data_IF_104934594150
#
_entry.id   IF_104934594150
#
_cell.length_a   1.000
_cell.length_b   1.000
_cell.length_c   1.000
_cell.angle_alpha   90.00
_cell.angle_beta   90.00
_cell.angle_gamma   90.00
#
_symmetry.space_group_name_H-M   'P 1'
#
loop_
_entity.id
_entity.type
_entity.pdbx_description
1 polymer ?
#
# COMPACT_ATOMS: atom_id res chain seq x y z
N UNK A 1 -24.39 5.47 -10.29
CA UNK A 1 -23.77 4.69 -11.20
C UNK A 1 -22.67 4.13 -9.99
N UNK A 2 -21.44 5.74 -9.42
CA UNK A 2 -20.54 5.43 -8.37
C UNK A 2 -20.70 4.50 -7.34
N UNK A 3 -21.59 5.18 -6.29
CA UNK A 3 -21.85 4.00 -5.27
C UNK A 3 -22.14 2.69 -5.33
N UNK A 4 -22.80 2.26 -6.84
CA UNK A 4 -23.18 0.76 -6.47
C UNK A 4 -21.58 0.24 -7.14
N UNK A 5 -21.16 0.91 -7.58
CA UNK A 5 -19.62 0.34 -8.78
C UNK A 5 -18.71 -0.19 -7.49
N UNK A 6 -18.59 1.10 -6.73
CA UNK A 6 -17.46 0.91 -5.05
C UNK A 6 -17.92 -0.33 -4.46
N UNK A 7 -19.65 -0.26 -4.24
CA UNK A 7 -20.05 -1.66 -3.55
C UNK A 7 -20.08 -2.82 -4.28
N UNK A 8 -20.20 -3.45 -5.57
CA UNK A 8 -19.98 -4.24 -5.98
C UNK A 8 -18.53 -4.67 -6.13
N UNK A 9 -17.44 -3.76 -5.53
CA UNK A 9 -15.83 -3.98 -5.81
C UNK A 9 -15.78 -4.63 -4.17
N UNK A 10 -16.90 -4.00 -3.44
CA UNK A 10 -16.35 -4.92 -2.35
C UNK A 10 -16.80 -5.92 -1.85
N UNK A 11 -18.24 -5.86 -2.60
CA UNK A 11 -18.73 -7.31 -2.73
C UNK A 11 -18.02 -8.34 -3.32
N UNK A 12 -17.74 -8.07 -4.54
CA UNK A 12 -16.74 -9.26 -5.16
C UNK A 12 -15.82 -9.73 -4.41
N UNK A 13 -14.72 -8.64 -4.11
CA UNK A 13 -13.36 -8.99 -2.97
C UNK A 13 -13.85 -9.77 -1.91
N UNK A 14 -14.97 -9.33 -1.29
CA UNK A 14 -15.50 -10.42 -0.07
C UNK A 14 -15.61 -11.88 -0.75
N UNK A 15 -16.67 -11.94 -1.83
CA UNK A 15 -17.04 -13.20 -2.14
C UNK A 15 -15.12 -14.24 -2.48
N UNK A 16 -14.51 -13.61 -3.58
CA UNK A 16 -13.56 -13.59 -3.80
C UNK A 16 -12.27 -14.29 -2.49
N UNK A 17 -12.89 -13.54 -1.73
CA UNK A 17 -11.92 -14.12 -0.58
C UNK A 17 -12.38 -15.15 0.28
N UNK A 18 -14.13 -15.50 0.20
CA UNK A 18 -14.15 -16.67 0.92
C UNK A 18 -14.27 -18.04 0.17
N UNK A 19 -13.67 -17.50 -0.87
CA UNK A 19 -13.67 -18.85 -2.24
C UNK A 19 -11.73 -18.77 -2.65
N UNK A 20 -11.27 -18.29 -2.00
CA UNK A 20 -9.55 -18.52 -2.10
C UNK A 20 -9.51 -19.12 -0.54
N UNK A 21 -9.65 -18.49 0.69
CA UNK A 21 -9.77 -19.21 1.80
C UNK A 21 -10.51 -20.55 1.68
N UNK A 22 -11.66 -20.87 1.13
CA UNK A 22 -11.78 -22.44 0.93
C UNK A 22 -10.65 -23.03 -0.14
N UNK A 23 -10.13 -22.80 -0.97
CA UNK A 23 -9.52 -23.37 -2.02
C UNK A 23 -7.81 -23.30 -0.99
N UNK A 24 -7.26 -22.14 -0.55
CA UNK A 24 -6.47 -22.79 0.49
C UNK A 24 -6.24 -23.56 1.41
N UNK A 25 -7.31 -23.91 2.17
CA UNK A 25 -7.67 -24.70 2.41
C UNK A 25 -7.63 -26.27 1.95
N UNK A 26 -8.56 -25.95 0.85
CA UNK A 26 -8.48 -27.53 0.23
C UNK A 26 -7.28 -27.88 -0.64
N UNK A 27 -6.36 -27.01 -0.86
CA UNK A 27 -5.19 -27.42 -2.06
C UNK A 27 -3.63 -27.52 -0.78
N UNK A 28 -4.20 -27.09 0.57
CA UNK A 28 -2.82 -27.03 1.98
C UNK A 28 -2.25 -25.90 1.52
N UNK A 29 -2.54 -24.52 0.98
CA UNK A 29 -1.77 -23.07 1.06
C UNK A 29 -1.89 -22.61 2.48
N UNK A 30 -1.48 -23.41 3.05
CA UNK A 30 -1.44 -22.80 4.51
C UNK A 30 -0.31 -22.29 5.36
N UNK A 31 -0.40 -20.93 6.04
CA UNK A 31 1.38 -20.34 6.55
C UNK A 31 1.13 -20.96 7.87
N UNK A 32 1.85 -21.87 8.01
CA UNK A 32 2.35 -22.93 9.55
C UNK A 32 2.79 -21.90 9.98
N UNK A 33 2.42 -22.24 11.63
CA UNK A 33 3.05 -21.60 13.26
C UNK A 33 4.73 -21.87 13.09
N UNK A 34 5.21 -20.56 13.58
CA UNK A 34 6.52 -21.38 13.56
C UNK A 34 7.18 -20.38 14.80
N UNK A 35 8.52 -20.43 15.30
CA UNK A 35 8.89 -19.84 16.45
C UNK A 35 8.75 -17.82 16.36
N UNK A 36 8.43 -17.61 15.26
CA UNK A 36 8.37 -16.23 15.39
C UNK A 36 6.96 -15.57 14.59
N UNK A 37 6.08 -16.56 14.64
CA UNK A 37 4.74 -16.71 13.99
C UNK A 37 3.75 -15.95 15.18
N UNK A 38 2.92 -14.88 14.77
CA UNK A 38 2.14 -14.32 15.84
C UNK A 38 0.76 -15.19 16.08
N UNK A 39 0.41 -16.09 14.88
CA UNK A 39 -0.64 -16.91 14.94
C UNK A 39 -0.11 -18.08 15.39
N UNK A 40 -1.15 -19.31 16.38
CA UNK A 40 -0.84 -20.37 16.87
C UNK A 40 -1.84 -21.74 16.12
N UNK A 41 -2.30 -21.37 15.03
CA UNK A 41 -2.84 -22.64 14.28
C UNK A 41 -2.72 -22.01 12.35
N UNK A 42 -2.26 -22.88 11.75
CA UNK A 42 -2.79 -22.94 10.55
C UNK A 42 -3.02 -22.01 9.69
N UNK A 43 -3.13 -20.84 9.09
CA UNK A 43 -4.16 -20.23 8.45
C UNK A 43 -4.27 -20.13 6.92
N UNK A 44 -5.08 -19.75 6.06
CA UNK A 44 -5.20 -19.87 4.11
C UNK A 44 -4.29 -18.29 4.91
N UNK A 45 -3.27 -18.47 3.16
CA UNK A 45 -2.37 -17.48 2.77
C UNK A 45 -3.53 -17.31 0.92
N UNK A 46 -3.00 -16.17 0.66
CA UNK A 46 -3.27 -16.25 -0.68
C UNK A 46 -4.91 -14.78 -0.80
N UNK A 47 -5.00 -14.22 0.32
CA UNK A 47 -6.15 -13.49 0.28
C UNK A 47 -5.70 -12.31 -0.49
N UNK A 48 -4.58 -11.65 -0.49
CA UNK A 48 -4.05 -11.06 -1.66
C UNK A 48 -4.90 -10.60 -2.70
N UNK A 49 -4.73 -11.85 -3.50
CA UNK A 49 -5.04 -12.29 -4.82
C UNK A 49 -6.59 -11.72 -4.74
N UNK A 50 -8.00 -11.83 -3.39
CA UNK A 50 -8.88 -11.49 -3.90
C UNK A 50 -8.93 -10.04 -4.23
N UNK A 51 -8.44 -8.92 -3.34
CA UNK A 51 -7.76 -7.45 -3.42
C UNK A 51 -7.86 -7.06 -5.18
N UNK A 52 -6.63 -8.18 -5.60
CA UNK A 52 -6.14 -7.68 -6.70
C UNK A 52 -6.83 -7.60 -7.88
N UNK A 53 -7.82 -8.97 -7.81
CA UNK A 53 -8.64 -9.63 -8.63
C UNK A 53 -9.87 -8.83 -8.90
N UNK A 54 -10.36 -8.10 -7.53
CA UNK A 54 -11.43 -7.35 -7.56
C UNK A 54 -10.73 -6.43 -8.21
N UNK A 55 -10.08 -5.26 -8.35
CA UNK A 55 -9.57 -4.35 -8.13
C UNK A 55 -9.34 -4.08 -10.19
N UNK A 56 -8.19 -5.04 -10.31
CA UNK A 56 -8.44 -5.54 -11.69
C UNK A 56 -9.74 -5.32 -12.45
N UNK A 57 -10.96 -6.44 -11.83
CA UNK A 57 -12.04 -6.15 -12.26
C UNK A 57 -12.33 -5.03 -12.93
N UNK A 58 -12.45 -4.09 -11.51
CA UNK A 58 -12.96 -2.52 -11.58
C UNK A 58 -12.74 -1.91 -12.66
N UNK A 59 -10.92 -1.72 -13.10
CA UNK A 59 -10.56 -1.44 -14.08
C UNK A 59 -10.35 -1.92 -15.46
N UNK A 60 -10.87 -3.10 -15.53
CA UNK A 60 -11.70 -3.13 -16.82
C UNK A 60 -12.97 -3.00 -17.08
N UNK A 61 -13.59 -2.88 -16.37
CA UNK A 61 -15.25 -2.61 -16.61
C UNK A 61 -15.16 -1.11 -16.80
N UNK A 62 -14.23 -0.28 -15.84
CA UNK A 62 -13.93 1.19 -16.35
C UNK A 62 -13.87 1.43 -17.25
N UNK A 63 -12.53 0.53 -17.76
CA UNK A 63 -12.19 0.69 -19.23
C UNK A 63 -13.45 0.30 -20.32
N UNK A 64 -13.95 -0.36 -20.24
CA UNK A 64 -14.89 -1.42 -21.19
C UNK A 64 -16.09 -0.39 -21.58
N UNK A 65 -16.58 0.15 -20.06
CA UNK A 65 -17.91 0.84 -20.14
C UNK A 65 -17.26 2.61 -20.94
N UNK A 66 -16.19 2.97 -20.63
CA UNK A 66 -15.84 4.24 -21.49
C UNK A 66 -14.85 3.60 -22.88
N UNK A 67 -14.95 2.99 -23.31
CA UNK A 67 -14.71 2.75 -24.88
C UNK A 67 -16.36 3.36 -25.27
N UNK A 68 -15.95 4.32 -26.47
CA UNK A 68 -16.85 4.75 -26.64
C UNK A 68 -17.93 4.39 -27.85
N UNK A 69 -19.37 4.61 -27.73
CA UNK A 69 -20.04 4.52 -29.14
C UNK A 69 -18.97 5.09 -29.90
N UNK A 70 -19.21 3.67 -31.12
CA UNK A 70 -18.43 4.31 -32.36
C UNK A 70 -18.73 5.02 -33.52
N UNK A 71 -19.62 5.38 -33.22
CA UNK A 71 -19.97 6.80 -34.00
C UNK A 71 -19.81 8.38 -33.11
N UNK A 72 -19.04 8.28 -32.38
CA UNK A 72 -18.48 9.52 -32.04
C UNK A 72 -17.19 9.72 -32.49
N UNK A 73 -16.28 10.56 -32.92
CA UNK A 73 -15.28 11.09 -33.43
C UNK A 73 -14.10 11.35 -31.91
N UNK A 74 -14.52 10.90 -30.88
CA UNK A 74 -13.99 10.98 -29.86
C UNK A 74 -13.16 9.69 -29.30
N UNK A 75 -12.08 9.24 -30.29
CA UNK A 75 -11.30 8.08 -29.90
C UNK A 75 -10.57 8.02 -28.84
N UNK A 76 -10.74 7.28 -27.87
CA UNK A 76 -10.28 7.44 -26.17
C UNK A 76 -10.38 8.39 -25.42
N UNK A 77 -11.78 8.01 -24.93
CA UNK A 77 -11.94 8.67 -23.57
C UNK A 77 -11.73 7.82 -22.32
N UNK A 78 -11.02 6.96 -22.63
CA UNK A 78 -10.36 5.87 -21.06
C UNK A 78 -9.24 6.68 -20.80
N UNK A 79 -8.79 7.01 -19.79
CA UNK A 79 -7.29 7.42 -18.98
C UNK A 79 -6.88 7.00 -19.58
N UNK A 80 -5.26 7.28 -20.84
CA UNK A 80 -4.32 6.04 -20.42
C UNK A 80 -3.50 5.64 -19.50
N UNK A 81 -3.83 6.36 -18.35
CA UNK A 81 -3.12 6.38 -16.97
C UNK A 81 -3.94 4.82 -16.47
N UNK A 82 -4.87 4.54 -16.43
CA UNK A 82 -5.76 3.75 -16.14
C UNK A 82 -5.66 2.22 -16.75
N UNK A 83 -5.09 2.20 -18.28
CA UNK A 83 -4.74 1.04 -19.02
C UNK A 83 -3.16 0.54 -18.42
N UNK A 84 -2.21 2.12 -18.39
CA UNK A 84 -1.20 1.23 -17.73
C UNK A 84 -1.06 0.97 -16.52
N UNK A 85 -1.68 1.78 -15.55
CA UNK A 85 -1.89 1.01 -14.13
C UNK A 85 -2.41 -0.56 -14.44
N UNK A 86 -3.34 -1.08 -14.82
CA UNK A 86 -3.89 -2.29 -15.29
C UNK A 86 -2.49 -3.09 -15.98
N UNK A 87 -2.28 -2.83 -17.04
CA UNK A 87 -0.49 -3.07 -17.61
C UNK A 87 0.27 -3.62 -16.26
N UNK A 88 0.52 -2.88 -15.37
CA UNK A 88 1.74 -2.86 -14.88
C UNK A 88 1.30 -3.32 -13.31
N UNK A 89 0.06 -4.38 -12.86
CA UNK A 89 -0.14 -4.41 -11.29
C UNK A 89 -0.18 -5.74 -11.73
N UNK A 90 -0.51 -6.33 -12.79
CA UNK A 90 -0.51 -7.65 -13.13
C UNK A 90 0.99 -8.69 -12.86
N UNK A 91 1.87 -8.08 -13.42
CA UNK A 91 3.45 -8.50 -12.99
C UNK A 91 3.90 -8.32 -11.46
N UNK A 92 3.45 -7.59 -10.68
CA UNK A 92 3.81 -7.30 -9.73
C UNK A 92 2.80 -8.18 -8.95
N UNK A 93 1.91 -8.48 -9.14
CA UNK A 93 0.74 -9.22 -8.77
C UNK A 93 0.93 -11.12 -8.83
N UNK A 94 1.68 -11.22 -10.32
CA UNK A 94 1.78 -12.45 -10.26
C UNK A 94 3.19 -13.18 -9.54
N UNK A 95 4.49 -11.76 -9.82
CA UNK A 95 5.39 -12.24 -9.03
C UNK A 95 5.36 -12.71 -7.54
N UNK A 96 4.08 -11.50 -6.84
CA UNK A 96 3.73 -11.74 -4.99
C UNK A 96 3.57 -13.50 -4.87
N UNK A 97 2.43 -13.26 -6.36
CA UNK A 97 1.77 -14.59 -6.06
C UNK A 97 2.71 -16.41 -6.21
N UNK A 98 3.78 -15.68 -7.31
CA UNK A 98 4.38 -16.79 -7.55
C UNK A 98 5.57 -16.97 -6.21
N UNK A 99 5.56 -16.04 -5.37
CA UNK A 99 6.61 -15.96 -4.23
C UNK A 99 5.69 -16.90 -3.20
N UNK A 100 4.27 -16.78 -2.81
CA UNK A 100 3.54 -17.16 -1.90
C UNK A 100 3.35 -18.78 -2.34
N UNK A 101 3.26 -19.16 -3.31
CA UNK A 101 3.43 -20.59 -3.78
C UNK A 101 4.85 -21.15 -3.60
N UNK A 102 5.52 -20.77 -4.00
CA UNK A 102 6.84 -21.82 -4.28
C UNK A 102 8.28 -20.57 -3.75
N UNK A 103 8.17 -19.95 -2.92
CA UNK A 103 9.17 -19.20 -2.77
C UNK A 103 10.31 -18.46 -3.97
N UNK A 104 10.26 -17.84 -4.58
CA UNK A 104 10.84 -16.28 -5.09
C UNK A 104 12.26 -16.09 -4.81
N UNK A 105 13.69 -15.98 -5.86
CA UNK A 105 14.63 -14.88 -4.48
C UNK A 105 14.40 -13.76 -4.73
N UNK A 106 14.95 -13.24 -3.61
CA UNK A 106 14.91 -12.54 -2.93
C UNK A 106 15.36 -11.17 -4.43
N UNK A 107 16.19 -11.32 -4.86
CA UNK A 107 16.67 -10.61 -6.33
C UNK A 107 15.89 -10.47 -7.21
N UNK A 108 14.77 -11.80 -7.90
CA UNK A 108 14.31 -11.77 -8.34
C UNK A 108 13.19 -10.75 -8.75
N UNK A 109 12.94 -10.74 -7.45
CA UNK A 109 11.79 -10.00 -7.10
C UNK A 109 12.41 -8.42 -6.75
N UNK A 110 13.11 -8.14 -6.65
CA UNK A 110 13.59 -7.10 -6.82
C UNK A 110 13.93 -6.09 -8.31
N UNK A 111 14.37 -6.92 -8.75
CA UNK A 111 14.55 -6.84 -10.68
C UNK A 111 13.18 -6.57 -11.36
N UNK A 112 11.95 -7.44 -10.90
CA UNK A 112 11.03 -6.96 -11.34
C UNK A 112 10.26 -5.54 -10.80
N UNK A 113 10.16 -5.53 -9.50
CA UNK A 113 9.82 -4.41 -8.93
C UNK A 113 10.37 -2.88 -9.45
N UNK A 114 12.18 -2.95 -9.85
CA UNK A 114 12.65 -2.52 -10.23
C UNK A 114 12.27 -1.58 -11.58
N UNK A 115 11.86 -2.84 -12.76
CA UNK A 115 11.77 -2.68 -13.79
C UNK A 115 10.32 -1.76 -14.07
N UNK A 116 9.32 -2.39 -12.88
CA UNK A 116 8.00 -1.90 -12.66
C UNK A 116 8.00 -0.39 -12.56
N UNK A 117 8.87 -0.13 -11.40
CA UNK A 117 9.16 1.50 -11.31
C UNK A 117 9.94 2.21 -11.66
N UNK A 118 10.83 1.65 -12.61
CA UNK A 118 11.52 2.30 -13.83
C UNK A 118 10.25 2.88 -14.69
N UNK A 119 9.04 1.81 -14.94
CA UNK A 119 8.12 2.28 -16.27
C UNK A 119 7.04 3.09 -15.70
N UNK A 120 6.92 3.09 -14.02
CA UNK A 120 5.71 3.88 -13.74
C UNK A 120 6.90 5.38 -13.96
N UNK A 121 8.07 5.49 -13.69
CA UNK A 121 8.31 6.94 -13.03
C UNK A 121 8.59 7.48 -14.24
N UNK A 122 9.24 6.46 -15.58
CA UNK A 122 9.34 7.22 -16.97
C UNK A 122 8.53 7.56 -17.58
N UNK A 123 7.13 7.32 -17.50
CA UNK A 123 6.12 7.23 -18.17
C UNK A 123 5.23 8.59 -17.76
N UNK A 124 5.65 8.67 -16.51
CA UNK A 124 4.79 10.11 -15.90
C UNK A 124 5.82 11.15 -16.34
N UNK A 125 7.23 11.05 -16.45
CA UNK A 125 8.10 11.83 -16.21
C UNK A 125 8.17 12.30 -17.95
N UNK A 126 7.53 11.37 -19.08
CA UNK A 126 7.50 12.02 -20.49
C UNK A 126 6.18 12.30 -20.37
N UNK A 127 5.22 12.05 -20.53
CA UNK A 127 3.91 12.28 -20.32
C UNK A 127 3.19 13.22 -19.55
N UNK A 128 3.74 13.70 -17.88
CA UNK A 128 3.26 14.15 -17.41
C UNK A 128 4.05 14.90 -17.03
N UNK A 129 3.88 16.35 -16.04
CA UNK A 129 5.05 17.39 -15.97
C UNK A 129 5.24 17.06 -14.51
N UNK A 130 5.83 15.44 -14.48
CA UNK A 130 6.67 15.25 -13.14
C UNK A 130 7.65 15.80 -12.44
N UNK A 131 8.46 16.88 -14.09
CA UNK A 131 9.57 17.53 -13.73
C UNK A 131 9.19 18.84 -14.19
N UNK A 132 9.60 19.57 -13.31
CA UNK A 132 9.33 20.80 -13.65
C UNK A 132 10.38 21.30 -15.30
N UNK A 133 9.66 22.00 -16.11
CA UNK A 133 10.80 22.25 -16.86
C UNK A 133 11.52 23.34 -17.28
N UNK A 134 11.87 24.11 -15.68
CA UNK A 134 13.49 24.59 -15.46
C UNK A 134 13.99 24.18 -14.79
N UNK A 135 14.18 22.73 -14.49
CA UNK A 135 15.04 21.89 -13.65
C UNK A 135 16.07 21.35 -14.41
N UNK A 136 17.29 21.77 -13.97
CA UNK A 136 18.41 21.29 -14.69
C UNK A 136 18.05 19.96 -14.81
N UNK A 137 18.78 19.14 -16.18
CA UNK A 137 19.23 18.00 -16.28
C UNK A 137 19.46 17.02 -15.09
N UNK A 138 20.70 17.46 -14.24
CA UNK A 138 20.83 16.51 -13.16
C UNK A 138 19.80 16.86 -12.26
N UNK A 139 19.30 17.78 -11.65
CA UNK A 139 18.23 17.48 -10.66
C UNK A 139 17.05 16.87 -11.45
N UNK A 140 16.60 16.42 -12.83
CA UNK A 140 15.73 15.64 -13.03
C UNK A 140 16.03 14.55 -13.16
N UNK A 141 17.16 14.28 -13.15
CA UNK A 141 17.80 12.68 -13.22
C UNK A 141 17.97 11.97 -11.68
N UNK A 142 18.46 13.16 -10.40
CA UNK A 142 18.32 12.80 -9.55
C UNK A 142 16.78 12.85 -8.92
N UNK A 143 15.79 13.17 -9.06
CA UNK A 143 14.13 12.85 -9.24
C UNK A 143 13.62 11.48 -9.87
N UNK A 144 14.40 11.40 -10.79
CA UNK A 144 13.78 9.95 -11.64
C UNK A 144 14.36 9.41 -10.68
N UNK A 145 15.74 8.77 -10.29
CA UNK A 145 16.06 7.63 -9.69
C UNK A 145 15.53 7.78 -8.46
N UNK A 146 15.54 8.81 -6.91
CA UNK A 146 14.94 8.61 -5.86
C UNK A 146 13.64 8.65 -6.10
N UNK A 147 12.57 8.66 -7.03
CA UNK A 147 11.14 8.06 -6.96
C UNK A 147 11.14 6.70 -7.67
N UNK A 148 12.30 6.12 -8.30
CA UNK A 148 12.42 4.25 -8.39
C UNK A 148 12.72 4.09 -7.10
N UNK A 149 13.42 4.19 -6.64
CA UNK A 149 14.09 3.75 -4.90
C UNK A 149 12.90 3.55 -4.22
N UNK A 150 12.29 5.34 -3.99
CA UNK A 150 11.02 5.16 -3.29
C UNK A 150 9.93 4.29 -3.38
N UNK A 151 9.65 4.23 -4.52
CA UNK A 151 8.41 3.17 -4.92
C UNK A 151 8.79 1.89 -4.84
N UNK A 152 10.40 1.50 -5.07
CA UNK A 152 10.69 -0.06 -4.84
C UNK A 152 10.53 -0.25 -3.00
N UNK A 153 11.01 0.88 -2.18
CA UNK A 153 11.11 1.01 -1.13
C UNK A 153 9.36 0.74 -0.25
N UNK A 154 8.61 1.45 -1.30
CA UNK A 154 7.24 1.37 -0.65
C UNK A 154 6.67 -0.01 -0.69
N UNK A 155 6.50 -0.78 -1.59
CA UNK A 155 6.31 -2.03 -2.03
C UNK A 155 7.02 -3.10 -1.21
N UNK A 156 7.84 -2.88 -0.61
CA UNK A 156 8.71 -3.73 0.22
C UNK A 156 8.17 -3.61 1.78
N UNK A 157 8.13 -1.95 1.99
CA UNK A 157 7.82 -1.51 3.49
C UNK A 157 6.32 -2.01 3.31
N UNK A 158 5.54 -2.06 2.56
CA UNK A 158 4.10 -2.46 2.89
C UNK A 158 4.33 -3.96 3.13
N UNK A 159 5.10 -4.92 2.61
CA UNK A 159 4.85 -6.30 2.55
C UNK A 159 6.03 -6.44 3.97
N UNK A 160 6.82 -5.50 4.64
CA UNK A 160 7.27 -5.79 6.08
C UNK A 160 6.11 -5.80 7.09
N UNK A 161 5.32 -4.67 6.80
CA UNK A 161 4.19 -4.36 7.88
C UNK A 161 2.46 -5.18 7.58
N UNK A 162 2.70 -5.96 6.38
CA UNK A 162 1.76 -6.99 7.01
C UNK A 162 2.09 -8.31 8.05
N UNK A 163 2.27 -8.18 9.38
CA UNK A 163 3.24 -9.00 9.72
C UNK A 163 1.86 -9.61 11.19
N UNK A 164 0.48 -8.70 11.01
CA UNK A 164 -0.42 -9.08 12.38
C UNK A 164 -1.51 -8.58 12.16
N UNK A 165 -2.71 -9.50 12.20
CA UNK A 165 -4.35 -9.14 11.88
C UNK A 165 -4.35 -8.22 11.19
N UNK A 166 -4.76 -7.50 10.39
CA UNK A 166 -6.01 -6.47 9.47
C UNK A 166 -4.97 -5.32 9.68
N UNK A 167 -3.66 -5.28 10.00
CA UNK A 167 -2.86 -4.12 10.11
C UNK A 167 -2.61 -3.81 8.77
N UNK A 168 -2.23 -4.30 7.77
CA UNK A 168 -1.71 -3.83 6.33
C UNK A 168 -3.02 -3.22 5.90
N UNK A 169 -4.01 -4.04 5.72
CA UNK A 169 -5.45 -4.00 5.02
C UNK A 169 -5.91 -2.70 5.93
N UNK A 170 -5.72 -2.51 7.40
CA UNK A 170 -6.55 -1.25 7.97
C UNK A 170 -5.67 0.14 7.20
N UNK A 171 -4.79 -0.05 7.32
CA UNK A 171 -3.70 1.27 6.72
C UNK A 171 -4.17 1.67 5.32
N UNK A 172 -4.32 0.83 4.14
CA UNK A 172 -4.61 0.70 3.10
C UNK A 172 -6.00 1.72 2.75
N UNK A 173 -6.97 0.61 3.76
CA UNK A 173 -8.32 1.26 3.43
C UNK A 173 -8.44 2.85 4.18
N UNK A 174 -7.19 3.15 5.03
CA UNK A 174 -6.86 4.54 5.66
C UNK A 174 -6.34 5.78 4.98
N UNK A 175 -5.14 4.98 4.16
CA UNK A 175 -4.28 5.72 3.37
C UNK A 175 -5.27 6.14 1.82
N UNK A 176 -6.20 5.32 1.32
CA UNK A 176 -6.93 5.36 0.48
C UNK A 176 -7.84 6.27 0.72
N UNK A 177 -8.71 5.95 1.76
CA UNK A 177 -9.98 7.31 1.91
C UNK A 177 -9.51 8.10 2.22
N UNK A 178 -8.01 8.60 2.86
CA UNK A 178 -7.98 10.08 3.24
C UNK A 178 -7.68 10.75 1.79
N UNK A 179 -6.70 9.78 1.00
CA UNK A 179 -6.66 10.28 -0.41
C UNK A 179 -7.60 10.88 -1.15
N UNK A 180 -8.96 9.72 -1.34
CA UNK A 180 -9.82 10.11 -2.07
C UNK A 180 -10.63 11.21 -1.13
N UNK A 181 -10.70 11.31 0.05
CA UNK A 181 -11.06 12.68 0.75
C UNK A 181 -10.71 13.71 0.40
N UNK A 182 -9.26 14.05 0.36
CA UNK A 182 -8.41 15.56 -0.28
C UNK A 182 -8.72 15.48 -1.41
N UNK A 183 -8.63 14.59 -2.31
CA UNK A 183 -8.97 14.59 -3.67
C UNK A 183 -10.70 15.41 -4.11
N UNK A 184 -11.47 14.70 -3.62
CA UNK A 184 -12.48 15.48 -3.45
C UNK A 184 -12.83 17.05 -2.78
N UNK A 185 -12.23 17.38 -1.69
CA UNK A 185 -11.80 18.22 -1.27
C UNK A 185 -11.41 19.27 -1.85
N UNK A 186 -10.37 19.09 -3.08
CA UNK A 186 -9.54 19.77 -4.26
C UNK A 186 -10.49 19.95 -5.29
N UNK A 187 -11.71 19.53 -5.36
CA UNK A 187 -12.96 19.06 -6.54
C UNK A 187 -12.85 18.57 -7.79
N UNK A 188 -11.34 17.98 -7.65
CA UNK A 188 -11.05 16.73 -8.69
C UNK A 188 -11.44 16.31 -9.25
N UNK A 189 -11.84 15.29 -10.64
CA UNK A 189 -12.65 14.69 -11.27
C UNK A 189 -12.92 13.38 -10.45
N UNK A 190 -14.11 12.90 -10.74
CA UNK A 190 -14.53 11.98 -9.81
C UNK A 190 -13.91 10.87 -10.48
N UNK A 191 -13.05 10.39 -11.85
CA UNK A 191 -12.58 9.31 -11.93
C UNK A 191 -11.60 8.82 -11.59
N UNK A 192 -10.93 9.87 -11.05
CA UNK A 192 -9.31 9.68 -10.10
C UNK A 192 -9.58 9.35 -9.13
N UNK A 193 -10.63 10.04 -8.08
CA UNK A 193 -10.87 9.01 -6.77
C UNK A 193 -11.59 8.21 -6.15
N UNK A 194 -11.81 7.63 -7.67
CA UNK A 194 -13.36 6.30 -8.19
C UNK A 194 -12.25 5.24 -8.12
N UNK A 195 -11.19 4.91 -8.65
CA UNK A 195 -10.45 4.56 -8.06
C UNK A 195 -9.64 4.34 -7.41
N UNK A 196 -9.11 5.04 -6.46
CA UNK A 196 -8.74 4.95 -5.17
C UNK A 196 -9.31 4.41 -4.42
N UNK A 197 -10.89 4.78 -4.59
CA UNK A 197 -11.81 4.17 -3.72
C UNK A 197 -12.29 2.64 -4.05
N UNK A 198 -11.80 2.42 -5.23
CA UNK A 198 -12.28 1.16 -5.26
C UNK A 198 -10.80 -0.13 -5.08
N UNK A 199 -9.78 0.74 -4.57
CA UNK A 199 -8.97 -0.05 -3.97
C UNK A 199 -9.08 -0.70 -2.31
N UNK A 200 -9.53 0.79 -1.98
CA UNK A 200 -10.08 0.64 -0.48
C UNK A 200 -11.31 -0.15 -0.61
N UNK A 201 -12.12 -0.08 -1.54
CA UNK A 201 -13.33 -0.93 -1.45
C UNK A 201 -12.92 -2.72 -1.72
N UNK A 202 -12.10 -2.83 -2.38
CA UNK A 202 -11.00 -3.86 -2.20
C UNK A 202 -11.03 -4.53 -1.55
N UNK A 203 -9.97 -3.73 -0.32
CA UNK A 203 -8.86 -3.83 0.32
C UNK A 203 -9.93 -4.29 1.96
N UNK A 204 -11.21 -3.69 1.59
CA UNK A 204 -12.52 -4.20 2.96
C UNK A 204 -12.95 -5.35 2.58
N UNK A 205 -13.21 -5.48 1.36
CA UNK A 205 -13.83 -6.99 1.67
C UNK A 205 -12.78 -7.61 1.89
N UNK A 206 -11.82 -7.97 1.68
CA UNK A 206 -10.23 -8.41 2.15
C UNK A 206 -10.70 -8.39 3.92
N UNK A 207 -10.37 -7.14 4.44
CA UNK A 207 -10.24 -6.83 5.72
C UNK A 207 -11.19 -7.90 6.33
N UNK A 208 -12.76 -7.65 5.66
CA UNK A 208 -13.74 -8.74 6.60
C UNK A 208 -13.46 -9.81 7.05
N UNK A 209 -12.67 -10.67 6.47
CA UNK A 209 -11.87 -11.99 6.84
C UNK A 209 -10.22 -12.17 7.63
N UNK A 210 -9.71 -10.67 7.74
CA UNK A 210 -8.30 -10.78 7.94
C UNK A 210 -8.23 -10.15 9.62
N UNK A 211 -9.93 -9.50 9.89
CA UNK A 211 -10.00 -9.12 11.48
C UNK A 211 -8.96 -9.81 12.31
N UNK A 212 -8.54 -9.34 13.51
CA UNK A 212 -7.32 -9.76 14.56
C UNK A 212 -8.18 -10.49 15.64
N UNK A 213 -9.55 -10.51 15.77
CA UNK A 213 -9.84 -11.52 16.69
C UNK A 213 -10.03 -13.06 16.58
N UNK A 214 -9.79 -13.41 15.29
CA UNK A 214 -8.99 -14.44 14.79
C UNK A 214 -9.03 -14.72 13.04
N UNK A 215 -7.59 -13.69 12.25
CA UNK A 215 -7.87 -13.84 10.64
C UNK A 215 -8.07 -15.17 10.02
N UNK A 216 -8.93 -15.14 9.42
CA UNK A 216 -9.37 -16.53 8.54
C UNK A 216 -8.82 -16.47 7.15
N UNK A 217 -8.03 -15.65 7.06
CA UNK A 217 -6.94 -15.82 6.00
C UNK A 217 -6.00 -14.65 6.24
N UNK A 218 -4.66 -14.92 5.68
CA UNK A 218 -3.71 -14.02 5.03
C UNK A 218 -3.48 -13.11 3.86
N UNK A 219 -2.74 -12.17 3.95
CA UNK A 219 -2.84 -11.41 2.61
C UNK A 219 -1.74 -12.05 1.78
N UNK A 220 -0.51 -12.26 2.64
CA UNK A 220 0.43 -12.68 1.26
C UNK A 220 1.35 -11.87 0.94
N UNK A 221 2.23 -11.88 0.07
CA UNK A 221 3.06 -11.27 -0.71
C UNK A 221 2.09 -10.50 -2.06
N UNK A 222 1.58 -11.69 -2.45
CA UNK A 222 0.38 -11.21 -3.75
C UNK A 222 0.11 -9.82 -3.56
N UNK A 223 -0.57 -9.44 -2.05
CA UNK A 223 -1.64 -8.53 -1.83
C UNK A 223 -0.89 -7.16 -1.12
N UNK A 224 0.48 -7.47 -0.45
CA UNK A 224 0.85 -6.30 0.31
C UNK A 224 1.87 -5.98 -0.28
N UNK A 225 2.95 -6.62 -1.71
CA UNK A 225 3.58 -5.83 -2.15
C UNK A 225 2.56 -5.00 -3.36
N UNK A 226 1.89 -5.89 -4.12
CA UNK A 226 0.62 -4.72 -5.14
C UNK A 226 -0.15 -3.90 -4.45
N UNK A 227 -0.51 -4.06 -2.94
CA UNK A 227 -1.08 -2.56 -2.63
C UNK A 227 0.29 -1.63 -2.33
N UNK A 228 1.92 -1.93 -1.69
CA UNK A 228 2.44 -0.94 -1.52
C UNK A 228 2.76 -0.25 -3.74
N UNK A 229 2.96 -1.21 -4.44
CA UNK A 229 2.71 -0.41 -6.33
C UNK A 229 1.53 0.28 -6.18
N UNK A 230 0.68 -0.13 -5.56
CA UNK A 230 -0.93 1.30 -6.17
C UNK A 230 -0.54 1.90 -5.55
N UNK A 231 -0.19 2.34 -4.32
CA UNK A 231 -0.07 3.49 -3.61
C UNK A 231 1.06 4.12 -4.22
N UNK A 232 2.08 3.76 -4.26
CA UNK A 232 3.28 4.01 -4.95
C UNK A 232 3.05 4.86 -6.60
N UNK A 233 2.18 4.48 -7.31
CA UNK A 233 1.48 4.56 -8.44
C UNK A 233 0.59 5.93 -8.46
N UNK A 234 -0.13 6.19 -7.31
CA UNK A 234 -1.41 6.86 -6.93
C UNK A 234 -0.46 8.27 -6.75
N UNK A 235 0.90 7.66 -5.76
CA UNK A 235 1.23 9.22 -5.32
C UNK A 235 1.86 9.87 -6.72
N UNK A 236 2.65 8.98 -7.65
CA UNK A 236 2.91 9.57 -8.80
C UNK A 236 2.29 10.58 -9.53
N UNK A 237 1.20 9.55 -9.63
CA UNK A 237 -0.15 10.12 -10.53
C UNK A 237 -0.65 11.20 -10.37
N UNK A 238 -1.06 11.28 -8.84
CA UNK A 238 -1.38 12.64 -8.43
C UNK A 238 -0.70 13.87 -8.63
N UNK A 239 1.07 13.59 -7.74
CA UNK A 239 1.90 14.74 -8.11
C UNK A 239 2.46 14.81 -9.32
N UNK A 240 2.35 13.89 -10.42
CA UNK A 240 2.59 14.68 -11.60
C UNK A 240 1.58 15.49 -12.03
N UNK A 241 0.31 15.77 -11.83
CA UNK A 241 -1.12 16.23 -11.85
C UNK A 241 -1.51 17.06 -10.98
N UNK A 242 -0.03 17.16 -9.34
CA UNK A 242 -0.24 18.85 -9.03
C UNK A 242 -2.02 18.63 -8.13
N UNK A 243 -1.98 17.43 -7.76
CA UNK A 243 -3.24 16.97 -7.28
C UNK A 243 -3.52 16.97 -5.86
N UNK A 244 -2.08 16.24 -5.36
CA UNK A 244 -1.97 15.45 -4.21
C UNK A 244 -0.39 15.77 -3.92
N UNK A 245 0.14 16.65 -3.29
CA UNK A 245 1.42 16.87 -2.84
C UNK A 245 2.26 15.50 -2.11
N UNK A 246 3.67 15.42 -2.94
CA UNK A 246 4.28 14.21 -1.89
C UNK A 246 4.51 14.01 -0.14
N UNK A 247 4.57 15.73 -0.02
CA UNK A 247 4.41 15.63 1.16
C UNK A 247 3.07 15.11 1.85
N UNK A 248 1.50 15.60 1.10
CA UNK A 248 0.17 15.05 1.64
C UNK A 248 0.51 13.39 2.02
N UNK A 249 0.92 12.66 0.79
CA UNK A 249 1.65 11.60 0.72
C UNK A 249 2.03 10.60 1.73
N UNK A 250 3.17 11.70 2.49
CA UNK A 250 4.38 10.80 3.03
C UNK A 250 3.36 10.81 4.44
N UNK A 251 2.79 11.96 4.94
CA UNK A 251 1.90 12.08 5.70
C UNK A 251 0.97 11.06 6.26
N UNK A 252 0.09 10.76 4.88
CA UNK A 252 -0.97 9.65 4.87
C UNK A 252 -0.40 8.46 5.47
N UNK A 253 0.74 8.00 5.25
CA UNK A 253 1.65 6.57 5.26
C UNK A 253 2.89 6.87 6.36
N UNK A 254 2.63 7.81 7.43
CA UNK A 254 3.67 7.98 8.43
C UNK A 254 4.20 7.30 9.47
N UNK A 255 2.72 6.24 9.73
CA UNK A 255 3.21 5.06 10.57
C UNK A 255 3.90 4.11 9.57
N UNK A 256 3.20 4.00 9.09
CA UNK A 256 4.41 2.58 8.21
C UNK A 256 5.74 3.37 7.46
N UNK A 257 5.63 4.35 7.06
CA UNK A 257 7.21 4.69 7.09
C UNK A 257 8.25 4.93 8.10
N UNK A 258 7.46 5.40 9.16
CA UNK A 258 8.15 5.64 10.52
C UNK A 258 8.40 4.28 10.84
N UNK A 259 7.94 3.50 11.22
CA UNK A 259 8.04 1.99 11.86
C UNK A 259 9.44 1.20 10.79
N UNK A 260 8.79 1.10 9.68
CA UNK A 260 10.03 0.14 8.76
C UNK A 260 11.20 0.74 8.55
N UNK A 261 10.95 2.24 8.36
CA UNK A 261 12.48 2.49 8.12
C UNK A 261 13.29 3.02 9.55
N UNK A 262 12.40 3.54 10.69
CA UNK A 262 13.54 3.59 11.65
C UNK A 262 13.71 2.37 12.37
N UNK A 263 12.98 1.00 12.21
CA UNK A 263 13.51 -0.43 12.61
C UNK A 263 14.53 -1.24 11.53
N UNK A 264 14.79 -0.72 10.31
CA UNK A 264 15.65 -1.11 9.76
C UNK A 264 16.80 -0.02 10.11
N UNK A 265 16.92 1.49 10.09
CA UNK A 265 17.60 1.98 10.40
C UNK A 265 18.31 1.71 11.76
N UNK A 266 17.78 1.19 12.91
CA UNK A 266 18.37 0.58 13.83
C UNK A 266 19.14 -0.69 13.79
N UNK A 267 18.53 -1.88 13.05
CA UNK A 267 19.06 -2.99 12.85
C UNK A 267 20.73 -2.94 12.20
N UNK A 268 20.52 -1.76 10.86
CA UNK A 268 21.97 -1.44 10.62
C UNK A 268 22.84 -1.30 11.02
N UNK A 269 22.74 0.28 12.37
CA UNK A 269 23.19 0.65 13.38
C UNK A 269 23.73 -0.26 13.98
N UNK A 270 22.67 -0.79 15.12
CA UNK A 270 22.88 -2.31 15.23
C UNK A 270 23.87 -3.55 14.96
N UNK A 271 24.05 -3.50 13.85
CA UNK A 271 24.98 -4.60 12.87
C UNK A 271 24.36 -5.66 12.66
N UNK A 272 23.09 -5.58 12.69
CA UNK A 272 22.19 -6.79 12.59
C UNK A 272 21.73 -7.05 10.88
N UNK A 273 21.48 -8.49 10.67
CA UNK A 273 21.21 -8.63 9.33
C UNK A 273 19.25 -8.26 9.17
N UNK A 274 19.86 -7.42 7.85
CA UNK A 274 18.22 -6.78 7.71
C UNK A 274 17.53 -7.71 6.48
N UNK A 275 18.16 -8.60 5.96
CA UNK A 275 17.66 -9.36 5.21
C UNK A 275 17.27 -10.51 6.01
N UNK A 276 17.41 -10.97 6.46
CA UNK A 276 16.75 -12.34 8.14
C UNK A 276 15.27 -11.68 8.36
N UNK A 277 14.11 -12.41 8.23
CA UNK A 277 13.14 -12.01 8.93
C UNK A 277 13.28 -11.83 10.22
N UNK A 278 12.36 -10.81 10.59
CA UNK A 278 12.19 -10.40 11.86
C UNK A 278 11.18 -9.67 12.76
N UNK A 279 11.46 -9.81 13.91
CA UNK A 279 9.85 -9.22 14.77
C UNK A 279 10.30 -7.83 15.32
N UNK A 280 11.01 -7.15 14.99
CA UNK A 280 11.76 -5.91 15.70
C UNK A 280 10.70 -4.70 15.22
N UNK A 281 9.74 -4.51 14.71
CA UNK A 281 9.15 -3.58 14.25
C UNK A 281 7.96 -3.44 15.34
N UNK A 282 8.18 -2.06 15.53
CA UNK A 282 6.63 -1.49 16.54
C UNK A 282 5.68 -1.79 17.01
N UNK A 283 4.82 -2.25 15.99
CA UNK A 283 3.84 -2.79 15.80
C UNK A 283 3.78 -4.32 16.57
N UNK A 284 4.69 -4.72 15.83
CA UNK A 284 4.69 -6.78 16.43
C UNK A 284 5.07 -6.79 17.80
N UNK A 285 6.22 -5.62 18.71
CA UNK A 285 6.46 -5.16 19.42
C UNK A 285 5.75 -5.33 20.68
N UNK A 286 4.72 -4.47 20.24
CA UNK A 286 3.35 -4.17 20.81
C UNK A 286 2.26 -4.99 20.89
N UNK A 287 2.27 -5.73 19.67
CA UNK A 287 1.39 -7.17 19.82
C UNK A 287 1.49 -8.73 20.28
N UNK A 288 2.88 -8.36 20.67
CA UNK A 288 3.89 -9.46 21.66
C UNK A 288 3.94 -8.99 22.46
N UNK A 289 4.07 -8.10 23.51
CA UNK A 289 4.02 -7.62 24.43
C UNK A 289 2.03 -7.74 25.11
N UNK A 290 1.34 -7.15 24.80
CA UNK A 290 0.27 -7.24 24.93
C UNK A 290 -0.49 -8.54 24.52
N UNK A 291 0.14 -9.66 24.08
CA UNK A 291 -0.42 -10.69 23.27
C UNK A 291 -1.68 -10.91 22.91
N UNK A 292 -1.60 -9.80 21.92
CA UNK A 292 -3.01 -9.26 20.83
C UNK A 292 -2.68 -8.46 19.85
N UNK A 293 -3.29 -9.03 18.65
CA UNK A 293 -2.88 -8.22 17.46
C UNK A 293 -4.07 -7.02 17.48
N UNK A 294 -5.07 -6.55 17.98
CA UNK A 294 -6.01 -5.63 18.56
C UNK A 294 -5.65 -3.88 19.30
N UNK A 295 -4.42 -4.26 19.83
CA UNK A 295 -3.93 -3.49 20.68
C UNK A 295 -2.97 -2.17 19.42
N UNK A 296 -2.05 -3.02 18.77
CA UNK A 296 -1.62 -2.04 17.74
C UNK A 296 -2.58 -1.70 16.51
N UNK A 297 -3.09 -2.57 16.07
CA UNK A 297 -4.03 -1.90 15.00
C UNK A 297 -5.04 -0.72 15.28
N UNK A 298 -5.39 -0.52 16.65
CA UNK A 298 -6.55 0.22 17.54
C UNK A 298 -5.39 2.09 17.64
N UNK A 299 -4.48 1.32 18.00
CA UNK A 299 -3.48 2.66 18.25
C UNK A 299 -3.00 2.77 16.64
N UNK A 300 -2.92 2.18 16.17
CA UNK A 300 -2.88 3.04 14.89
C UNK A 300 -3.82 3.74 14.15
N UNK A 301 -5.20 3.35 14.14
CA UNK A 301 -6.62 3.60 13.51
C UNK A 301 -6.65 4.66 14.20
N UNK A 302 -6.47 4.77 15.65
CA UNK A 302 -7.07 6.27 16.19
C UNK A 302 -5.78 7.27 16.20
N UNK A 303 -4.59 7.16 15.33
CA UNK A 303 -3.38 7.83 15.19
C UNK A 303 -3.70 8.15 14.09
N UNK A 304 -4.16 7.83 13.20
CA UNK A 304 -4.62 8.29 11.68
C UNK A 304 -5.41 8.74 11.58
N UNK A 305 -6.31 8.85 12.13
CA UNK A 305 -8.06 9.49 12.50
C UNK A 305 -7.48 10.78 13.42
N UNK A 306 -7.08 11.13 14.44
CA UNK A 306 -6.61 11.90 15.36
C UNK A 306 -6.12 12.80 14.81
N UNK A 307 -4.57 12.33 14.59
CA UNK A 307 -3.18 13.19 13.78
C UNK A 307 -3.18 13.18 12.87
N UNK A 308 -2.95 11.79 11.61
CA UNK A 308 -2.36 11.81 10.69
C UNK A 308 -3.38 12.42 9.76
N UNK A 309 -4.63 12.07 9.30
CA UNK A 309 -5.44 12.51 8.77
C UNK A 309 -5.68 14.23 8.93
N UNK A 310 -5.94 14.59 10.22
CA UNK A 310 -5.91 16.23 10.14
C UNK A 310 -4.78 16.89 9.66
N UNK A 311 -3.40 16.50 9.87
CA UNK A 311 -2.03 17.01 9.45
C UNK A 311 -1.67 16.51 7.80
N UNK A 312 -2.58 15.75 7.30
CA UNK A 312 -2.81 15.67 5.83
C UNK A 312 -3.75 16.89 4.93
N UNK A 313 -5.07 16.58 5.90
CA UNK A 313 -6.21 17.78 5.41
C UNK A 313 -4.55 18.92 6.11
N UNK A 314 -4.54 19.64 6.77
CA UNK A 314 -3.41 20.87 6.86
C UNK A 314 -2.41 20.89 5.88
N UNK A 315 -1.87 20.04 5.38
CA UNK A 315 -0.51 19.94 4.52
C UNK A 315 -1.00 20.60 3.15
N UNK A 316 -2.24 19.95 2.49
CA UNK A 316 -2.99 19.97 1.72
C UNK A 316 -3.54 21.60 1.63
N UNK A 317 -3.97 22.05 2.48
CA UNK A 317 -4.43 24.05 2.54
C UNK A 317 -3.00 24.99 2.91
N UNK A 318 -2.11 24.11 3.68
CA UNK A 318 -0.91 25.03 3.47
C UNK A 318 -0.16 24.57 2.77
N UNK A 319 0.28 24.51 1.86
CA UNK A 319 0.95 24.04 0.50
C UNK A 319 2.63 24.66 1.30
N UNK A 320 2.90 25.80 1.32
CA UNK A 320 4.00 26.69 1.80
C UNK A 320 4.68 26.10 3.24
N UNK A 321 4.15 25.39 3.83
CA UNK A 321 4.49 25.10 4.93
C UNK A 321 4.34 23.73 5.22
N UNK A 322 4.12 22.63 4.12
CA UNK A 322 4.48 21.43 3.67
C UNK A 322 5.66 20.15 4.42
N UNK A 323 6.67 21.19 4.58
CA UNK A 323 8.10 20.31 5.13
C UNK A 323 7.93 20.41 6.47
N UNK A 324 7.01 21.78 7.51
CA UNK A 324 7.18 21.71 8.75
C UNK A 324 6.15 20.63 9.10
N UNK A 325 4.92 20.32 8.41
CA UNK A 325 3.74 19.82 8.92
C UNK A 325 4.12 18.14 8.63
N UNK A 326 4.75 17.71 7.52
CA UNK A 326 5.38 17.01 7.53
C UNK A 326 6.22 16.45 9.16
N UNK A 327 7.51 17.03 9.57
CA UNK A 327 8.18 17.06 10.27
C UNK A 327 7.45 17.17 11.79
N UNK A 328 6.35 17.57 12.16
CA UNK A 328 5.41 17.86 12.69
C UNK A 328 4.44 16.50 13.29
N UNK A 329 4.17 16.10 11.88
CA UNK A 329 3.82 14.59 11.78
C UNK A 329 4.19 13.64 12.11
N UNK A 330 5.53 13.30 11.68
CA UNK A 330 6.86 12.38 11.80
C UNK A 330 7.08 12.46 13.68
N UNK A 331 7.32 13.27 14.26
CA UNK A 331 8.23 13.68 15.41
C UNK A 331 7.37 12.90 16.43
N UNK A 332 6.11 12.79 16.75
CA UNK A 332 5.80 12.06 18.08
C UNK A 332 5.60 10.43 17.50
N UNK A 333 5.67 10.23 16.69
CA UNK A 333 5.74 8.92 16.06
C UNK A 333 7.01 8.11 16.14
N UNK A 334 7.85 8.91 15.95
CA UNK A 334 9.47 8.45 16.11
C UNK A 334 9.49 8.59 17.49
N UNK A 335 8.89 9.21 18.57
CA UNK A 335 9.17 9.17 19.51
C UNK A 335 8.61 8.04 20.09
N UNK A 336 7.56 7.69 19.65
CA UNK A 336 7.02 6.38 20.21
C UNK A 336 7.39 5.25 19.68
N UNK A 337 8.69 4.88 17.95
CA UNK A 337 9.29 3.88 17.65
C UNK A 337 10.39 4.19 19.12
N UNK A 338 10.70 5.19 19.61
CA UNK A 338 12.16 5.24 20.14
C UNK A 338 11.80 4.42 21.58
N UNK A 339 10.31 5.15 21.96
CA UNK A 339 10.09 4.74 23.41
C UNK A 339 9.84 2.67 23.78
N UNK A 340 9.10 2.66 22.35
CA UNK A 340 9.10 1.07 22.05
C UNK A 340 10.52 0.17 21.96
N UNK A 341 11.63 0.88 21.54
CA UNK A 341 12.57 0.13 21.09
C UNK A 341 12.47 -0.66 20.23
N UNK A 342 12.16 -0.41 18.99
CA UNK A 342 11.79 -0.46 17.74
C UNK A 342 13.14 -0.43 16.61
N UNK A 343 13.22 -2.00 16.53
CA UNK A 343 14.66 -2.68 15.70
C UNK A 343 15.68 -3.22 16.71
N UNK A 344 15.42 -2.78 17.91
CA UNK A 344 16.16 -3.78 19.27
C UNK A 344 15.71 -5.18 19.50
N UNK A 345 16.64 -6.29 19.45
CA UNK A 345 15.84 -7.74 19.75
C UNK A 345 15.66 -7.34 21.19
N UNK A 346 14.63 -8.08 21.46
CA UNK A 346 14.25 -8.54 23.08
C UNK A 346 13.94 -10.04 22.66
N UNK A 347 14.21 -10.81 23.60
CA UNK A 347 13.85 -12.08 24.10
C UNK A 347 12.91 -11.97 24.77
N UNK A 348 11.70 -12.00 23.79
CA UNK A 348 10.42 -12.83 24.00
C UNK A 348 10.61 -14.53 24.78
N UNK A 349 10.86 -14.59 25.91
CA UNK A 349 11.23 -16.09 26.54
C UNK A 349 9.62 -16.12 27.36
#
# INVERSE_FOLDING_TARGET
MFFLSISLVLASSLIFTLCIEKLSERYNFLDKPNDRSSHSSPTPTLGGLAIVISFILYLLVDFLIFIPNFNDNSILSSDPNIFFLFLLVVPISVIGLIDDIGKVKILIRLIIQFIVATAVVYYFQILGNYVDVHMSSQESILIFLISIILMVWLMNLYNFMDGTDGYAASECVFVTLGAALILFLNNTDPSLYSIILALSAATLGFLLRNLPSKAKIFMGDTGSVSIGFLLGFFIIWTASESLISIYTWLILLSIFISDSSYTLFVRIVTKKNISVPHTSHAFQKLAYKRKTHTVPLKLMLITNLLWVLPMAILSNILLDYNVIITLLTYMPIIFYMLYIGAGLEEDYK
#
